data_IF_085045624873
#
_entry.id   IF_085045624873
#
_cell.length_a   1.000
_cell.length_b   1.000
_cell.length_c   1.000
_cell.angle_alpha   90.00
_cell.angle_beta   90.00
_cell.angle_gamma   90.00
#
_symmetry.space_group_name_H-M   'P 1'
#
loop_
_entity.id
_entity.type
_entity.pdbx_description
1 polymer ?
#
# COMPACT_ATOMS: atom_id res chain seq x y z
N UNK A 1 -33.51 29.71 16.49
CA UNK A 1 -34.18 29.06 15.40
C UNK A 1 -32.75 28.17 14.13
N UNK A 2 -32.41 26.91 13.96
CA UNK A 2 -31.48 26.83 12.99
C UNK A 2 -31.46 27.48 11.58
N UNK A 3 -29.68 27.24 11.48
CA UNK A 3 -29.34 26.16 11.25
C UNK A 3 -27.29 26.48 11.00
N UNK A 4 -26.85 25.33 11.67
CA UNK A 4 -25.57 25.46 11.88
C UNK A 4 -24.87 25.11 10.53
N UNK A 5 -24.70 25.50 9.78
CA UNK A 5 -23.54 25.61 8.27
C UNK A 5 -21.73 25.22 9.04
N UNK A 6 -21.78 23.68 9.26
CA UNK A 6 -20.89 23.61 9.53
C UNK A 6 -19.48 23.46 8.16
N UNK A 7 -19.29 24.28 8.01
CA UNK A 7 -17.87 24.15 7.24
C UNK A 7 -16.99 23.81 7.37
N UNK A 8 -16.12 22.42 6.82
CA UNK A 8 -14.73 21.93 7.44
C UNK A 8 -14.06 22.88 6.72
N UNK A 9 -13.18 23.52 7.66
CA UNK A 9 -12.19 24.11 7.01
C UNK A 9 -11.57 23.65 7.06
N UNK A 10 -10.22 23.85 6.04
CA UNK A 10 -9.31 23.17 6.18
C UNK A 10 -7.76 22.61 6.73
N UNK A 11 -7.57 21.89 7.16
CA UNK A 11 -6.96 21.25 7.56
C UNK A 11 -5.36 19.60 6.89
N UNK A 12 -5.32 20.59 6.23
CA UNK A 12 -3.96 19.64 5.06
C UNK A 12 -2.89 19.98 6.04
N UNK A 13 -2.91 18.90 7.58
CA UNK A 13 -1.69 19.04 8.37
C UNK A 13 -0.99 17.56 8.03
N UNK A 14 -0.45 17.27 7.08
CA UNK A 14 0.61 16.20 7.01
C UNK A 14 1.02 15.38 7.82
N UNK A 15 0.20 14.69 8.56
CA UNK A 15 0.90 13.02 9.43
C UNK A 15 0.02 12.17 9.04
N UNK A 16 0.66 11.03 8.18
CA UNK A 16 -0.14 9.44 7.82
C UNK A 16 -0.74 9.13 9.09
N UNK A 17 -1.73 9.23 9.72
CA UNK A 17 -2.25 8.96 11.04
C UNK A 17 -2.24 7.51 10.76
N UNK A 18 -1.42 6.38 11.21
CA UNK A 18 -1.25 5.60 11.44
C UNK A 18 -2.30 4.39 12.09
N UNK A 19 -3.58 5.36 12.99
CA UNK A 19 -4.47 4.79 13.12
C UNK A 19 -5.31 5.17 11.85
N UNK A 20 -5.38 5.40 10.52
CA UNK A 20 -6.52 5.24 9.93
C UNK A 20 -5.80 3.89 8.92
N UNK A 21 -6.55 3.47 8.87
CA UNK A 21 -6.79 1.47 8.26
C UNK A 21 -6.00 1.77 7.03
N UNK A 22 -6.10 2.73 6.12
CA UNK A 22 -5.64 2.88 4.86
C UNK A 22 -4.53 2.97 4.82
N UNK A 23 -3.97 3.54 5.39
CA UNK A 23 -2.23 3.74 5.47
C UNK A 23 -1.75 2.23 5.66
N UNK A 24 -2.35 1.25 6.66
CA UNK A 24 -1.90 0.23 6.17
C UNK A 24 -2.23 -0.90 4.96
N UNK A 25 -3.39 -0.39 4.32
CA UNK A 25 -3.59 -0.52 3.07
C UNK A 25 -2.96 -0.26 1.81
N UNK A 26 -2.39 1.05 2.30
CA UNK A 26 -1.39 1.68 1.06
C UNK A 26 0.07 0.79 1.42
N UNK A 27 0.22 0.52 2.76
CA UNK A 27 1.53 -0.14 2.83
C UNK A 27 1.68 -1.84 2.16
N UNK A 28 0.75 -2.66 2.51
CA UNK A 28 -0.01 -3.92 1.77
C UNK A 28 0.14 -3.75 0.53
N UNK A 29 -0.39 -2.88 -0.47
CA UNK A 29 -0.03 -2.09 -1.84
C UNK A 29 1.18 -2.11 -2.12
N UNK A 30 1.92 -1.71 -1.19
CA UNK A 30 3.33 -1.62 -1.79
C UNK A 30 4.02 -2.56 -1.66
N UNK A 31 3.94 -3.79 -0.47
CA UNK A 31 4.28 -5.18 -0.34
C UNK A 31 3.89 -5.62 -1.91
N UNK A 32 3.25 -5.56 -2.60
CA UNK A 32 2.10 -6.05 -3.54
C UNK A 32 3.14 -5.38 -5.06
N UNK A 33 3.19 -4.41 -5.14
CA UNK A 33 4.25 -3.59 -6.05
C UNK A 33 5.35 -4.47 -6.13
N UNK A 34 6.15 -4.22 -4.92
CA UNK A 34 7.18 -5.05 -4.72
C UNK A 34 7.48 -6.71 -5.31
N UNK A 35 6.11 -7.51 -5.26
CA UNK A 35 6.16 -9.19 -4.98
C UNK A 35 5.35 -9.31 -6.20
N UNK A 36 4.47 -8.93 -6.56
CA UNK A 36 3.77 -9.46 -7.82
C UNK A 36 4.57 -9.45 -8.79
N UNK A 37 3.54 -10.51 -10.07
CA UNK A 37 4.03 -10.91 -11.25
C UNK A 37 4.31 -9.20 -11.85
N UNK A 38 4.91 -8.84 -13.27
CA UNK A 38 5.39 -8.40 -14.02
C UNK A 38 4.02 -8.05 -14.42
N UNK A 39 2.79 -8.57 -14.80
CA UNK A 39 1.32 -8.34 -15.36
C UNK A 39 0.69 -7.44 -14.28
N UNK A 40 1.09 -7.95 -13.30
CA UNK A 40 -0.02 -7.20 -11.94
C UNK A 40 1.05 -5.87 -11.59
N UNK A 41 2.05 -5.95 -11.68
CA UNK A 41 2.55 -4.74 -11.12
C UNK A 41 2.43 -3.25 -12.01
N UNK A 42 1.68 -3.36 -13.12
CA UNK A 42 1.71 -1.41 -13.60
C UNK A 42 0.55 -1.24 -12.65
N UNK A 43 -0.69 -2.39 -12.90
CA UNK A 43 -2.14 -2.29 -12.37
C UNK A 43 -1.79 -1.39 -10.90
N UNK A 44 -1.09 -2.22 -10.06
CA UNK A 44 -0.78 -2.16 -8.64
C UNK A 44 -0.15 -0.55 -8.75
N UNK A 45 0.88 0.17 -9.77
CA UNK A 45 1.80 0.93 -9.78
C UNK A 45 0.94 2.09 -10.04
N UNK A 46 -0.36 1.92 -11.00
CA UNK A 46 -1.37 3.07 -10.90
C UNK A 46 -2.85 3.28 -10.02
N UNK A 47 -2.70 2.12 -9.19
CA UNK A 47 -3.72 2.70 -8.05
C UNK A 47 -2.52 2.91 -6.98
N UNK A 48 -1.03 3.18 -6.79
CA UNK A 48 -0.80 3.83 -5.84
C UNK A 48 -0.62 4.95 -6.28
N UNK A 49 -0.12 5.32 -7.45
CA UNK A 49 0.07 6.67 -8.39
C UNK A 49 -1.34 7.14 -7.86
N UNK A 50 -2.33 6.65 -8.18
CA UNK A 50 -4.13 7.40 -7.64
C UNK A 50 -4.31 7.39 -6.67
N UNK A 51 -3.36 7.11 -5.17
CA UNK A 51 -3.81 6.47 -4.17
C UNK A 51 -4.83 7.44 -3.03
N UNK A 52 -4.49 8.80 -3.64
CA UNK A 52 -5.21 9.97 -3.42
C UNK A 52 -7.05 9.34 -3.79
N UNK A 53 -7.26 9.59 -4.42
CA UNK A 53 -8.71 8.70 -5.71
C UNK A 53 -9.31 7.86 -4.81
N UNK A 54 -8.43 6.79 -5.47
CA UNK A 54 -8.42 5.33 -4.40
C UNK A 54 -9.24 5.71 -2.65
N UNK A 55 -8.16 6.43 -2.11
CA UNK A 55 -8.46 5.95 -0.76
C UNK A 55 -10.00 6.70 -0.04
N UNK A 56 -10.23 7.38 -0.74
CA UNK A 56 -11.61 8.43 -0.51
C UNK A 56 -12.73 7.43 -0.73
N UNK A 57 -12.49 6.49 -2.03
CA UNK A 57 -13.58 5.69 -2.22
C UNK A 57 -13.71 4.75 -1.30
N UNK A 58 -12.54 4.37 -0.49
CA UNK A 58 -12.66 3.39 0.65
C UNK A 58 -13.87 3.79 1.97
N UNK A 59 -13.98 2.91 1.91
CA UNK A 59 -15.46 2.96 3.60
C UNK A 59 -14.40 3.68 4.84
N UNK A 60 -15.67 4.30 5.33
CA UNK A 60 -14.81 5.29 6.71
C UNK A 60 -14.16 4.36 7.68
N UNK A 61 -15.15 3.56 8.01
CA UNK A 61 -15.17 2.53 8.83
C UNK A 61 -14.55 1.22 8.35
N UNK A 62 -13.22 0.50 9.13
CA UNK A 62 -12.50 -0.46 9.09
C UNK A 62 -13.28 -1.60 8.68
N UNK A 63 -14.95 -1.89 9.64
CA UNK A 63 -15.20 -2.96 9.75
C UNK A 63 -16.38 -3.22 8.47
N UNK A 64 -16.25 -1.80 7.74
CA UNK A 64 -17.61 -1.88 6.48
C UNK A 64 -16.21 -2.58 5.26
N UNK A 65 -14.98 -2.56 5.59
CA UNK A 65 -14.42 -2.99 4.49
C UNK A 65 -13.94 -4.65 4.32
N UNK A 66 -14.23 -4.98 3.16
CA UNK A 66 -14.42 -6.69 2.94
C UNK A 66 -13.30 -7.19 2.54
N UNK A 67 -12.36 -7.35 4.09
CA UNK A 67 -11.11 -7.64 3.88
C UNK A 67 -11.03 -9.20 3.79
N UNK A 68 -11.93 -9.78 3.70
CA UNK A 68 -12.12 -11.36 2.90
C UNK A 68 -11.87 -11.06 1.54
N UNK A 69 -12.38 -10.63 1.16
CA UNK A 69 -12.02 -10.50 -0.26
C UNK A 69 -11.08 -10.07 -0.78
N UNK A 70 -10.59 -8.82 -0.05
CA UNK A 70 -8.95 -7.81 -0.39
C UNK A 70 -8.10 -9.06 0.34
N UNK A 71 -7.93 -9.86 1.05
CA UNK A 71 -6.94 -10.81 1.33
C UNK A 71 -7.19 -12.03 0.40
N UNK A 72 -7.95 -12.54 -0.10
CA UNK A 72 -8.18 -13.66 -1.20
C UNK A 72 -7.33 -12.93 -2.07
N UNK A 73 -7.67 -12.22 -2.70
CA UNK A 73 -7.01 -11.21 -3.87
C UNK A 73 -5.89 -11.14 -4.08
N UNK A 74 -5.40 -9.87 -2.96
CA UNK A 74 -4.23 -10.03 -2.56
C UNK A 74 -3.40 -11.03 -2.48
N UNK A 75 -3.48 -12.16 -2.08
CA UNK A 75 -2.69 -13.24 -1.72
C UNK A 75 -2.77 -13.72 -3.62
N UNK A 76 -4.09 -14.03 -4.14
CA UNK A 76 -3.53 -14.04 -5.71
C UNK A 76 -2.97 -13.34 -6.24
N UNK A 77 -2.53 -12.14 -5.96
CA UNK A 77 -2.14 -11.16 -6.95
C UNK A 77 -0.17 -11.25 -5.96
N UNK A 78 -0.16 -11.98 -5.00
CA UNK A 78 1.38 -12.22 -5.16
C UNK A 78 1.51 -13.78 -5.20
N UNK A 79 0.45 -14.31 -5.77
CA UNK A 79 0.28 -15.72 -5.88
C UNK A 79 1.28 -16.44 -5.39
N UNK A 80 1.20 -17.40 -3.97
CA UNK A 80 1.89 -18.57 -3.73
C UNK A 80 2.88 -18.54 -3.72
N UNK A 81 4.18 -17.42 -4.26
CA UNK A 81 5.17 -17.51 -5.59
C UNK A 81 6.81 -17.70 -4.45
N UNK A 82 5.98 -16.81 -2.87
CA UNK A 82 6.90 -16.04 -2.21
C UNK A 82 7.30 -17.20 -0.85
N UNK A 83 5.38 -17.29 -0.42
CA UNK A 83 5.37 -18.76 0.43
C UNK A 83 5.90 -19.94 0.22
N UNK A 84 5.85 -20.17 -1.06
CA UNK A 84 6.51 -21.40 -1.37
C UNK A 84 8.17 -21.14 -1.51
N UNK A 85 8.94 -20.35 -1.59
CA UNK A 85 10.25 -19.71 -1.60
C UNK A 85 10.92 -19.26 -0.14
N UNK A 86 9.95 -19.03 1.01
CA UNK A 86 10.16 -19.11 2.46
C UNK A 86 10.25 -20.31 3.31
N UNK A 87 10.22 -21.56 2.60
CA UNK A 87 10.38 -22.94 2.65
C UNK A 87 11.81 -23.20 2.43
N UNK A 88 12.77 -23.15 3.57
CA UNK A 88 14.08 -23.61 3.03
C UNK A 88 14.37 -24.75 3.03
N UNK A 89 14.17 -25.83 2.46
CA UNK A 89 14.74 -26.93 1.83
C UNK A 89 16.44 -26.81 2.20
N UNK A 90 16.80 -26.26 1.93
CA UNK A 90 18.47 -26.61 1.97
C UNK A 90 19.21 -24.81 1.97
N UNK A 91 19.06 -25.16 3.39
CA UNK A 91 21.01 -23.91 3.72
C UNK A 91 20.51 -22.56 4.30
N UNK A 92 20.52 -22.54 5.83
CA UNK A 92 20.56 -21.07 6.37
C UNK A 92 21.16 -20.06 5.67
N UNK A 93 22.44 -20.03 5.11
CA UNK A 93 23.14 -19.03 4.80
C UNK A 93 22.33 -18.21 3.52
N UNK A 94 21.76 -19.56 2.23
CA UNK A 94 21.44 -19.04 1.44
C UNK A 94 20.69 -18.45 1.82
N UNK A 95 19.59 -18.84 2.84
CA UNK A 95 18.28 -17.87 2.91
C UNK A 95 18.27 -16.72 3.42
N UNK A 96 19.27 -16.55 4.17
CA UNK A 96 19.77 -15.48 4.84
C UNK A 96 20.23 -13.90 4.00
N UNK A 97 20.63 -14.81 2.84
CA UNK A 97 21.56 -13.52 1.81
C UNK A 97 19.81 -13.32 0.84
N UNK A 98 19.30 -14.54 0.42
CA UNK A 98 17.64 -13.73 -0.37
C UNK A 98 16.62 -13.23 0.43
N UNK A 99 16.93 -13.31 1.77
CA UNK A 99 16.00 -12.32 2.63
C UNK A 99 16.13 -11.02 2.83
N UNK A 100 18.02 -10.80 2.82
CA UNK A 100 18.20 -9.39 2.81
C UNK A 100 18.20 -8.93 1.40
N UNK A 101 18.17 -9.94 0.11
CA UNK A 101 17.77 -8.76 -1.23
C UNK A 101 16.00 -8.38 -1.19
N UNK A 102 15.47 -9.15 -0.68
CA UNK A 102 13.96 -9.34 -0.47
C UNK A 102 13.74 -7.81 0.28
N UNK A 103 14.19 -7.82 1.28
CA UNK A 103 13.89 -6.63 2.68
C UNK A 103 14.81 -5.41 1.47
N UNK A 104 15.66 -5.32 0.81
CA UNK A 104 16.86 -4.35 0.07
C UNK A 104 15.48 -3.52 -1.67
N UNK A 105 15.00 -4.32 -1.60
CA UNK A 105 14.04 -4.72 -3.23
C UNK A 105 12.59 -3.82 -2.48
N UNK A 106 12.05 -4.15 -1.91
CA UNK A 106 10.82 -4.01 -0.40
C UNK A 106 10.79 -2.40 -0.40
N UNK A 107 12.33 -2.12 0.63
CA UNK A 107 12.99 -0.63 0.66
C UNK A 107 12.98 0.18 0.14
N UNK A 108 13.27 0.00 -1.03
CA UNK A 108 13.75 0.76 -1.99
C UNK A 108 12.31 1.34 -2.88
N UNK A 109 11.55 0.04 -2.92
CA UNK A 109 9.77 0.14 -3.61
C UNK A 109 8.91 1.16 -2.91
N UNK A 110 9.39 0.93 -1.82
CA UNK A 110 8.45 1.91 -0.65
C UNK A 110 8.79 3.53 -1.23
N UNK A 111 10.30 3.49 -0.80
CA UNK A 111 11.24 4.65 -0.57
C UNK A 111 10.67 5.35 -1.74
N UNK A 112 10.21 4.61 -2.81
CA UNK A 112 9.89 5.49 -4.43
C UNK A 112 8.14 5.64 -4.33
N UNK A 113 7.51 4.72 -4.23
CA UNK A 113 6.32 4.72 -3.51
C UNK A 113 5.87 6.38 -2.90
N UNK A 114 6.29 6.60 -1.81
CA UNK A 114 7.14 7.66 -1.00
C UNK A 114 7.19 8.72 -1.33
N UNK A 115 7.94 8.66 -2.06
CA UNK A 115 8.51 10.01 -2.73
C UNK A 115 7.37 10.37 -3.97
N UNK A 116 6.74 9.85 -4.86
CA UNK A 116 5.70 9.78 -5.60
C UNK A 116 4.51 10.34 -4.67
N UNK A 117 3.90 9.83 -3.83
CA UNK A 117 3.42 10.55 -3.25
C UNK A 117 2.82 11.97 -2.14
N UNK A 118 4.48 11.90 -2.09
CA UNK A 118 4.80 13.52 -1.69
C UNK A 118 4.65 14.13 -2.60
N UNK A 119 5.39 13.67 -4.07
CA UNK A 119 5.75 14.68 -4.91
C UNK A 119 3.76 15.11 -6.21
N UNK A 120 3.17 13.98 -5.59
CA UNK A 120 1.92 14.37 -6.33
C UNK A 120 1.29 15.35 -5.53
N UNK A 121 1.25 15.19 -4.33
CA UNK A 121 1.16 16.09 -3.11
C UNK A 121 1.10 17.64 -3.67
N UNK A 122 2.33 17.94 -3.90
CA UNK A 122 3.10 18.77 -4.24
C UNK A 122 2.17 19.57 -5.85
N UNK A 123 1.92 18.51 -6.80
CA UNK A 123 1.53 19.13 -7.77
C UNK A 123 0.04 19.75 -7.74
N UNK A 124 -1.01 18.99 -6.71
CA UNK A 124 -2.32 19.12 -6.41
C UNK A 124 -2.54 20.43 -5.79
N UNK A 125 -1.46 20.56 -4.94
CA UNK A 125 -1.67 22.50 -4.45
C UNK A 125 -1.24 23.61 -5.29
N UNK A 126 -0.66 23.64 -6.10
CA UNK A 126 -0.15 24.63 -7.34
C UNK A 126 -1.19 25.20 -8.34
#
# INVERSE_FOLDING_TARGET
MANGGHQPVGGYYTGFDVKDYRERLYILYVFQLTFCSQQRRNEVYHLLENWGNYSLQLPVDTDQFDWCTFQLEYRDYIDLAKIAQLIPVIGAAVGAIANYQLMAQLGETAMNCYRMRVLGVKRMGS
#
